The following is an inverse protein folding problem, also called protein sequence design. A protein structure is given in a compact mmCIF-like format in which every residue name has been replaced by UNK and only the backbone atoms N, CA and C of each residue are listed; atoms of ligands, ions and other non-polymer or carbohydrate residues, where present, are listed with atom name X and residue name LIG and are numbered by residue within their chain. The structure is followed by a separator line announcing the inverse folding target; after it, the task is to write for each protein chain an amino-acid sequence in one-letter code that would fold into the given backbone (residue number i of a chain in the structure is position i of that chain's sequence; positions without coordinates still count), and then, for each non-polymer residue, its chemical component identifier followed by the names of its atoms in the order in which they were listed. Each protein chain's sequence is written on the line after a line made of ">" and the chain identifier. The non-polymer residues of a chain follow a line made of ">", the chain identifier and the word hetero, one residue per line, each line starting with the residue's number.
data_IF_590463929128
#
_entry.id   IF_590463929128
#
_cell.length_a   1.000
_cell.length_b   1.000
_cell.length_c   1.000
_cell.angle_alpha   90.00
_cell.angle_beta   90.00
_cell.angle_gamma   90.00
#
_symmetry.space_group_name_H-M   'P 1'
#
loop_
_entity.id
_entity.type
_entity.pdbx_description
1 polymer ?
#
# COMPACT_ATOMS: atom_id res chain seq x y z
N UNK A 1 -23.85 -4.94 0.65
CA UNK A 1 -22.65 -4.71 1.64
C UNK A 1 -22.04 -3.74 0.61
N UNK A 2 -21.29 -2.90 1.84
CA UNK A 2 -21.19 -1.61 1.05
C UNK A 2 -19.55 -1.95 0.53
N UNK A 3 -19.28 -1.22 -0.60
CA UNK A 3 -17.62 -1.74 -1.35
C UNK A 3 -17.23 -0.17 -1.62
N UNK A 4 -16.18 -0.47 -0.84
CA UNK A 4 -14.99 0.61 -0.12
C UNK A 4 -13.75 0.45 -1.32
N UNK A 5 -13.51 1.28 -2.16
CA UNK A 5 -11.91 1.49 -2.32
C UNK A 5 -11.16 2.17 -1.90
N UNK A 6 -10.01 1.55 -1.87
CA UNK A 6 -8.71 2.32 -1.31
C UNK A 6 -7.81 2.52 -1.68
N UNK A 7 -7.06 3.38 -2.03
CA UNK A 7 -5.81 3.68 -3.16
C UNK A 7 -4.69 4.44 -2.45
N UNK A 8 -3.54 3.50 -3.00
CA UNK A 8 -2.02 4.37 -2.09
C UNK A 8 -1.38 3.43 -2.95
N UNK A 9 -0.26 3.82 -1.39
CA UNK A 9 1.15 2.72 -1.71
C UNK A 9 0.97 1.95 -0.45
N UNK A 10 1.53 0.72 -0.75
CA UNK A 10 2.02 -0.37 -0.21
C UNK A 10 3.10 -0.65 0.00
N UNK A 11 3.54 -0.71 0.77
CA UNK A 11 5.50 -1.29 0.58
C UNK A 11 5.83 -2.82 1.31
N UNK A 12 6.94 -3.15 1.06
CA UNK A 12 7.63 -4.20 1.34
C UNK A 12 8.24 -3.38 3.51
N UNK A 13 8.06 -4.03 4.39
CA UNK A 13 8.11 -3.69 5.27
C UNK A 13 9.41 -4.77 5.95
N UNK A 14 10.67 -4.03 6.44
CA UNK A 14 11.85 -5.11 7.09
C UNK A 14 11.88 -4.54 8.08
N UNK A 15 11.56 -5.60 9.19
CA UNK A 15 11.63 -4.65 10.93
C UNK A 15 12.75 -5.67 10.91
N UNK A 16 13.29 -5.13 12.33
CA UNK A 16 14.26 -5.73 13.19
C UNK A 16 13.68 -6.26 14.19
N UNK A 17 14.31 -7.45 14.69
CA UNK A 17 13.62 -8.74 15.54
C UNK A 17 13.52 -8.20 16.97
N UNK A 18 12.62 -8.56 17.35
CA UNK A 18 12.42 -7.42 18.93
C UNK A 18 12.31 -6.23 19.18
N UNK A 19 13.24 -5.54 20.15
CA UNK A 19 14.03 -4.53 19.94
C UNK A 19 15.31 -4.25 19.56
N UNK A 20 15.77 -4.85 18.78
CA UNK A 20 17.33 -4.69 18.25
C UNK A 20 17.33 -3.53 17.18
N UNK A 21 18.72 -2.73 17.59
CA UNK A 21 18.74 -1.45 16.23
C UNK A 21 19.32 -2.00 15.41
N UNK A 22 19.25 -1.40 14.24
CA UNK A 22 19.60 -1.70 12.69
C UNK A 22 20.78 -1.84 12.64
N UNK A 23 22.29 -1.45 13.33
CA UNK A 23 23.22 -1.81 13.58
C UNK A 23 23.66 -3.45 14.64
N UNK A 24 22.22 -3.58 14.93
CA UNK A 24 22.66 -4.92 15.78
C UNK A 24 21.78 -6.11 15.39
N UNK A 25 20.80 -5.72 14.25
CA UNK A 25 20.41 -6.61 13.43
C UNK A 25 21.37 -7.43 12.48
N UNK A 26 20.76 -8.71 12.11
CA UNK A 26 21.46 -9.52 11.15
C UNK A 26 20.22 -10.19 10.34
N UNK A 27 19.58 -9.97 10.91
CA UNK A 27 18.18 -10.49 9.71
C UNK A 27 17.00 -9.34 10.11
N UNK A 28 15.88 -9.12 9.27
CA UNK A 28 14.76 -8.53 9.10
C UNK A 28 13.59 -9.69 9.00
N UNK A 29 12.66 -9.25 9.32
CA UNK A 29 11.12 -9.71 9.83
C UNK A 29 10.36 -9.13 8.16
N UNK A 30 10.08 -9.59 7.46
CA UNK A 30 9.57 -8.86 6.20
C UNK A 30 7.90 -8.98 6.63
N UNK A 31 7.31 -8.08 6.44
CA UNK A 31 5.43 -8.03 6.40
C UNK A 31 5.38 -7.05 4.93
N UNK A 32 4.31 -6.65 5.01
CA UNK A 32 3.80 -5.33 3.94
C UNK A 32 2.74 -4.63 5.01
N UNK A 33 2.87 -3.12 4.36
CA UNK A 33 1.87 -1.91 4.91
C UNK A 33 2.39 -0.82 3.91
N UNK A 34 1.24 0.06 4.34
CA UNK A 34 0.60 0.89 3.78
C UNK A 34 -0.65 1.88 4.76
N UNK A 35 -0.69 2.72 4.63
CA UNK A 35 -1.72 3.89 4.88
C UNK A 35 -2.95 3.33 4.57
N UNK A 36 -3.29 3.19 3.46
CA UNK A 36 -4.77 3.07 2.38
C UNK A 36 -4.96 1.21 2.77
N UNK A 37 -3.65 0.73 2.08
CA UNK A 37 -3.48 -1.12 2.32
C UNK A 37 -3.95 -1.73 3.66
N UNK A 38 -3.70 -0.74 4.94
CA UNK A 38 -4.22 -1.64 6.22
C UNK A 38 -5.72 -0.90 6.44
N UNK A 39 -6.08 0.62 5.92
CA UNK A 39 -7.70 0.88 5.97
C UNK A 39 -8.34 -0.23 5.44
N UNK A 40 -7.98 -1.14 3.49
CA UNK A 40 -8.47 -1.86 3.64
C UNK A 40 -8.55 -3.53 4.24
N UNK A 41 -7.76 -4.12 4.51
CA UNK A 41 -7.33 -4.93 5.57
C UNK A 41 -8.55 -4.72 6.48
N UNK A 42 -9.01 -3.37 7.36
CA UNK A 42 -9.37 -3.52 8.58
C UNK A 42 -11.16 -3.33 7.80
N UNK A 43 -11.20 -2.95 6.69
CA UNK A 43 -12.64 -3.24 6.45
C UNK A 43 -12.63 -4.32 6.24
N UNK A 44 -12.19 -5.15 5.40
CA UNK A 44 -12.32 -6.36 5.03
C UNK A 44 -12.56 -7.57 6.18
N UNK A 45 -11.96 -6.45 7.28
CA UNK A 45 -12.29 -7.88 8.89
C UNK A 45 -13.88 -7.27 9.57
N UNK A 46 -13.92 -6.04 9.04
CA UNK A 46 -15.20 -5.70 9.72
C UNK A 46 -16.44 -6.12 8.56
N UNK A 47 -16.08 -7.08 7.40
CA UNK A 47 -17.05 -7.70 6.64
C UNK A 47 -17.50 -7.15 5.43
N UNK A 48 -16.68 -5.76 5.03
CA UNK A 48 -16.78 -4.98 3.95
C UNK A 48 -16.31 -5.64 2.77
N UNK A 49 -16.89 -5.39 1.64
CA UNK A 49 -16.30 -5.36 0.56
C UNK A 49 -14.95 -4.42 0.14
N UNK A 50 -13.68 -4.26 0.26
CA UNK A 50 -12.87 -3.49 0.45
C UNK A 50 -12.23 -4.13 -0.93
N UNK A 51 -11.59 -3.02 -1.94
CA UNK A 51 -10.55 -3.33 -2.83
C UNK A 51 -9.69 -2.26 -2.59
N UNK A 52 -8.43 -2.28 -3.03
CA UNK A 52 -6.96 -1.59 -2.93
C UNK A 52 -6.74 -1.87 -4.49
N UNK A 53 -6.32 -0.38 -4.95
CA UNK A 53 -5.91 -0.03 -5.88
C UNK A 53 -4.37 0.55 -5.35
N UNK A 54 -3.50 -0.20 -6.50
CA UNK A 54 -2.08 0.60 -6.43
C UNK A 54 -1.33 0.32 -7.61
N UNK A 55 -0.90 0.82 -8.16
CA UNK A 55 0.50 -0.37 -9.28
C UNK A 55 1.52 -1.51 -8.28
N UNK A 56 2.01 -2.45 -8.93
CA UNK A 56 2.49 -3.10 -8.50
C UNK A 56 3.78 -3.49 -9.78
N UNK A 57 5.02 -3.62 -9.57
CA UNK A 57 6.34 -4.50 -10.39
C UNK A 57 5.74 -5.80 -10.46
N UNK A 58 6.03 -6.12 -11.78
CA UNK A 58 6.23 -7.54 -12.32
C UNK A 58 7.30 -8.49 -11.55
N UNK A 59 7.11 -8.94 -10.38
CA UNK A 59 7.71 -9.70 -9.52
C UNK A 59 7.30 -10.51 -8.27
N UNK A 60 8.21 -11.34 -8.11
CA UNK A 60 7.39 -12.88 -7.14
C UNK A 60 7.34 -11.70 -5.23
N UNK A 61 7.92 -10.87 -5.31
CA UNK A 61 7.69 -9.95 -3.78
C UNK A 61 6.45 -9.50 -4.34
N UNK A 62 5.70 -9.01 -5.41
CA UNK A 62 4.62 -7.72 -5.59
C UNK A 62 3.49 -9.16 -5.37
N UNK A 63 3.72 -10.75 -6.16
CA UNK A 63 2.99 -11.53 -6.12
C UNK A 63 2.78 -11.89 -4.20
N UNK A 64 3.70 -12.28 -3.75
CA UNK A 64 3.68 -12.24 -2.50
C UNK A 64 2.91 -10.91 -1.57
N UNK A 65 2.91 -10.02 -1.79
CA UNK A 65 2.21 -8.98 -1.32
C UNK A 65 0.46 -9.20 -1.76
N UNK A 66 0.22 -8.88 -3.16
CA UNK A 66 -1.14 -9.41 -3.18
C UNK A 66 -1.89 -10.77 -2.79
N UNK A 67 -0.67 -11.72 -2.49
CA UNK A 67 -1.77 -12.93 -1.31
C UNK A 67 -1.73 -12.23 -0.39
N UNK A 68 -0.65 -11.90 0.01
CA UNK A 68 -0.43 -11.46 1.65
C UNK A 68 -2.37 -10.31 1.44
N UNK A 69 -2.41 -9.52 0.81
CA UNK A 69 -3.87 -8.88 0.90
C UNK A 69 -5.32 -9.51 0.74
N UNK A 70 -4.98 -10.94 -0.28
CA UNK A 70 -6.48 -11.88 -0.55
C UNK A 70 -6.45 -12.48 0.92
N UNK A 71 -5.40 -12.59 1.51
CA UNK A 71 -5.29 -13.95 2.42
C UNK A 71 -6.34 -13.05 3.99
N UNK A 72 -6.63 -11.28 3.78
CA UNK A 72 -7.15 -10.46 4.40
C UNK A 72 -8.65 -10.37 4.26
N UNK A 73 -8.91 -10.90 2.70
CA UNK A 73 -10.23 -10.67 2.06
C UNK A 73 -10.13 -9.07 1.44
N UNK A 74 -9.07 -8.78 1.01
CA UNK A 74 -8.86 -7.71 -0.12
C UNK A 74 -8.76 -8.03 -1.44
N UNK A 75 -9.57 -7.54 -2.05
CA UNK A 75 -9.48 -7.71 -4.05
C UNK A 75 -8.22 -6.45 -4.36
N UNK A 76 -7.92 -6.81 -5.19
CA UNK A 76 -6.42 -6.01 -6.21
C UNK A 76 -7.15 -5.99 -7.68
N UNK A 77 -8.24 -6.45 -8.16
CA UNK A 77 -8.64 -6.57 -9.63
C UNK A 77 -8.28 -5.26 -10.05
N UNK A 78 -8.48 -4.26 -9.45
CA UNK A 78 -8.38 -3.06 -10.35
C UNK A 78 -6.68 -2.59 -10.29
N UNK A 79 -5.70 -3.24 -9.67
CA UNK A 79 -4.37 -2.76 -9.67
C UNK A 79 -3.73 -2.95 -10.92
N UNK A 80 -2.77 -1.69 -11.61
CA UNK A 80 -2.19 -1.90 -12.76
C UNK A 80 -0.41 -2.33 -12.82
N UNK A 81 -0.04 -3.19 -13.59
CA UNK A 81 1.29 -3.52 -13.51
C UNK A 81 2.48 -2.73 -14.23
N UNK A 82 3.63 -2.73 -13.47
CA UNK A 82 4.50 -2.17 -14.44
C UNK A 82 5.21 -1.07 -12.76
N UNK A 83 6.79 -0.83 -13.57
CA UNK A 83 7.46 0.11 -12.63
C UNK A 83 8.54 -1.30 -12.07
N UNK A 84 9.19 -0.81 -11.89
CA UNK A 84 10.50 -1.75 -11.05
C UNK A 84 10.88 -2.68 -9.65
N UNK A 85 9.77 -1.67 -9.07
CA UNK A 85 9.79 -2.15 -7.10
C UNK A 85 8.75 -1.98 -6.92
N UNK A 86 8.68 -2.66 -5.81
CA UNK A 86 7.97 -1.83 -4.42
C UNK A 86 8.81 -0.71 -3.75
N UNK A 87 8.09 0.25 -3.24
CA UNK A 87 8.79 1.06 -2.14
C UNK A 87 9.27 0.04 -0.78
N UNK A 88 10.25 0.20 -0.09
CA UNK A 88 10.76 -0.37 1.38
C UNK A 88 10.46 0.59 2.44
N UNK A 89 10.23 0.19 3.70
CA UNK A 89 10.55 0.68 4.69
C UNK A 89 11.03 -0.20 5.58
N UNK A 90 12.36 0.34 6.20
CA UNK A 90 13.11 -0.59 7.51
C UNK A 90 12.38 0.42 8.89
N UNK A 91 12.16 -0.26 9.48
CA UNK A 91 11.43 -0.49 11.05
C UNK A 91 12.31 -0.96 12.18
N UNK A 92 12.87 0.14 13.08
CA UNK A 92 13.57 -0.36 14.11
C UNK A 92 12.45 -0.13 15.01
N UNK A 93 12.48 -0.63 15.85
CA UNK A 93 11.01 -1.08 17.05
C UNK A 93 11.63 -0.03 18.46
N UNK A 94 10.93 0.68 18.54
CA UNK A 94 11.26 1.36 20.10
C UNK A 94 11.38 0.58 21.66
N UNK A 95 11.70 0.79 22.42
CA UNK A 95 11.64 0.16 23.82
C UNK A 95 11.52 1.52 24.76
N UNK A 96 10.70 0.97 25.53
CA UNK A 96 10.69 2.06 26.75
C UNK A 96 10.64 3.76 26.47
N UNK A 97 11.70 4.31 26.82
CA UNK A 97 11.80 5.45 26.24
C UNK A 97 12.53 5.40 24.98
N UNK A 98 13.10 4.70 24.32
CA UNK A 98 13.50 5.03 22.88
C UNK A 98 12.26 5.14 21.89
N UNK A 99 11.86 5.96 20.98
CA UNK A 99 11.00 5.64 20.11
C UNK A 99 12.03 4.91 18.65
N UNK A 100 10.48 4.44 18.34
CA UNK A 100 10.92 3.88 16.70
C UNK A 100 11.65 4.99 16.01
N UNK A 101 12.09 4.20 14.91
CA UNK A 101 13.02 4.54 13.88
C UNK A 101 12.81 3.71 12.64
N UNK A 102 11.96 4.61 11.65
CA UNK A 102 11.99 4.57 10.59
C UNK A 102 12.47 5.15 9.60
N UNK A 103 13.18 3.93 8.23
CA UNK A 103 13.53 4.77 7.52
C UNK A 103 13.07 4.22 5.84
N UNK A 104 12.55 4.89 5.18
CA UNK A 104 12.43 5.03 4.05
C UNK A 104 13.32 5.08 2.72
N UNK A 105 12.37 3.93 1.78
CA UNK A 105 13.72 3.36 0.91
C UNK A 105 12.48 3.14 -0.62
N UNK A 106 11.89 4.45 -1.22
CA UNK A 106 10.96 4.40 -1.56
C UNK A 106 10.96 5.39 -2.97
N UNK A 107 11.87 6.29 -3.47
CA UNK A 107 11.88 6.43 -4.31
C UNK A 107 11.37 5.64 -5.40
N UNK A 108 11.31 6.20 -6.76
CA UNK A 108 11.08 5.55 -7.93
C UNK A 108 10.44 3.85 -8.04
N UNK A 109 9.66 4.17 -6.65
CA UNK A 109 8.90 2.84 -6.27
C UNK A 109 7.51 2.26 -7.85
N UNK A 110 7.36 1.59 -8.06
CA UNK A 110 5.80 1.27 -8.99
C UNK A 110 4.96 2.51 -8.96
N UNK A 111 4.23 2.22 -8.15
CA UNK A 111 3.40 3.25 -7.30
C UNK A 111 3.45 5.03 -7.42
N UNK A 112 4.69 5.46 -7.31
CA UNK A 112 5.67 6.82 -7.43
C UNK A 112 5.69 7.01 -9.52
N UNK A 113 5.57 6.19 -10.52
CA UNK A 113 5.48 6.43 -11.25
C UNK A 113 4.45 6.06 -12.51
N UNK A 114 3.11 5.64 -11.18
CA UNK A 114 2.09 6.12 -11.94
C UNK A 114 1.93 7.30 -12.67
N UNK A 115 1.12 7.17 -14.04
CA UNK A 115 0.58 7.89 -14.98
C UNK A 115 -0.94 8.24 -15.33
N UNK A 116 -1.35 9.22 -15.88
CA UNK A 116 -2.44 9.55 -15.84
C UNK A 116 -2.99 8.27 -16.90
N UNK A 117 -4.20 7.81 -16.95
CA UNK A 117 -4.91 7.05 -18.06
C UNK A 117 -4.49 5.80 -17.70
N UNK A 118 -3.46 5.03 -16.75
CA UNK A 118 -2.78 3.97 -16.48
C UNK A 118 -3.67 2.84 -15.62
N UNK A 119 -4.75 3.24 -14.66
CA UNK A 119 -5.88 3.25 -13.88
C UNK A 119 -7.35 3.12 -14.97
N UNK A 120 -8.29 2.82 -15.14
CA UNK A 120 -9.61 2.64 -15.75
C UNK A 120 -10.66 3.41 -14.21
N UNK A 121 -10.35 4.55 -14.01
CA UNK A 121 -11.30 4.92 -12.88
C UNK A 121 -12.67 4.85 -12.86
N UNK A 122 -13.30 4.69 -14.57
CA UNK A 122 -14.49 4.33 -14.30
C UNK A 122 -14.99 2.73 -13.77
N UNK A 123 -14.38 2.10 -14.04
CA UNK A 123 -14.37 0.73 -13.87
C UNK A 123 -14.22 0.70 -12.38
N UNK A 124 -12.98 1.22 -11.87
CA UNK A 124 -12.42 0.96 -10.08
C UNK A 124 -14.25 2.25 -9.21
N UNK A 125 -14.70 2.85 -9.98
CA UNK A 125 -15.87 3.06 -9.24
C UNK A 125 -17.11 2.74 -9.38
N UNK A 126 -17.48 1.62 -10.15
CA UNK A 126 -18.45 1.13 -10.48
C UNK A 126 -19.07 0.57 -9.46
N UNK A 127 -20.19 0.60 -9.05
CA UNK A 127 -21.00 0.11 -7.53
C UNK A 127 -20.19 0.11 -6.37
N UNK A 128 -19.14 1.13 -6.37
CA UNK A 128 -18.66 1.83 -5.39
C UNK A 128 -18.95 2.77 -4.30
N UNK A 129 -19.10 2.58 -3.38
CA UNK A 129 -20.28 2.97 -2.22
C UNK A 129 -19.59 4.20 -1.69
N UNK A 130 -17.99 4.12 -1.63
CA UNK A 130 -16.83 4.81 -0.47
C UNK A 130 -15.33 4.96 -1.39
N UNK A 131 -14.38 6.01 -1.23
CA UNK A 131 -13.30 6.47 -1.78
C UNK A 131 -12.40 6.82 -0.93
N UNK A 132 -11.36 5.84 -0.63
CA UNK A 132 -10.29 6.46 0.40
C UNK A 132 -8.81 6.55 -0.04
N UNK A 133 -8.57 7.65 -0.10
CA UNK A 133 -7.34 8.28 -0.02
C UNK A 133 -6.34 9.01 0.64
N UNK A 134 -5.17 8.97 1.08
CA UNK A 134 -4.31 9.81 2.12
C UNK A 134 -3.53 10.99 1.17
N UNK A 135 -3.42 12.18 1.50
CA UNK A 135 -1.87 13.01 1.20
C UNK A 135 -0.71 12.72 0.81
N UNK A 136 -0.56 10.84 1.17
CA UNK A 136 0.83 10.71 1.24
C UNK A 136 1.34 9.85 -0.40
N UNK A 137 -0.07 9.92 -0.99
CA UNK A 137 0.71 9.24 -2.40
C UNK A 137 -0.39 10.84 -3.77
N UNK A 138 0.00 11.90 -2.62
CA UNK A 138 -0.72 12.66 -3.65
C UNK A 138 -0.32 13.10 -4.91
N UNK A 139 0.86 13.75 -4.69
CA UNK A 139 1.93 14.90 -5.75
C UNK A 139 1.98 14.51 -7.08
N UNK A 140 2.02 12.72 -6.95
CA UNK A 140 1.72 12.39 -8.93
C UNK A 140 0.29 11.96 -8.92
N UNK A 141 -0.52 11.81 -7.95
CA UNK A 141 -1.99 11.52 -8.34
C UNK A 141 -3.18 12.57 -7.47
N UNK A 142 -2.87 13.95 -7.29
CA UNK A 142 -3.31 14.69 -7.14
C UNK A 142 -4.61 15.66 -7.83
N UNK A 143 -3.75 16.27 -9.23
CA UNK A 143 -4.12 16.52 -10.30
C UNK A 143 -5.08 15.96 -11.02
N UNK A 144 -5.54 15.16 -11.13
CA UNK A 144 -6.42 13.84 -11.47
C UNK A 144 -7.66 13.90 -10.83
N UNK A 145 -7.19 13.89 -9.43
CA UNK A 145 -8.85 13.38 -8.45
C UNK A 145 -9.82 14.90 -8.46
N UNK A 146 -9.33 16.18 -8.96
CA UNK A 146 -9.58 17.17 -8.73
C UNK A 146 -10.97 17.31 -9.92
N UNK A 147 -10.92 16.45 -10.93
CA UNK A 147 -11.54 16.10 -11.69
C UNK A 147 -12.71 15.66 -11.61
N UNK A 148 -12.82 14.38 -10.94
CA UNK A 148 -13.91 13.69 -9.95
C UNK A 148 -14.50 13.86 -9.11
N UNK A 149 -14.14 14.98 -8.45
CA UNK A 149 -14.58 15.71 -7.00
C UNK A 149 -15.70 16.82 -7.87
N UNK A 150 -15.84 17.11 -8.65
CA UNK A 150 -17.16 18.02 -9.26
C UNK A 150 -18.33 17.73 -10.01
#
# INVERSE_FOLDING_TARGET
>A
MAKVITFGEIMLRLATPGYLRFNQAKQFEATFGGGEANVAVSLANYGLEAEFVTRFPKNDIAESCIKDLHSYGVGTKHCVFGGERLGIYFLETGAVARPSKVVYDRAHSSIATIEKGMIDWEKVFEGADWFHWTGITSDAVFPYFQRFLR
#
